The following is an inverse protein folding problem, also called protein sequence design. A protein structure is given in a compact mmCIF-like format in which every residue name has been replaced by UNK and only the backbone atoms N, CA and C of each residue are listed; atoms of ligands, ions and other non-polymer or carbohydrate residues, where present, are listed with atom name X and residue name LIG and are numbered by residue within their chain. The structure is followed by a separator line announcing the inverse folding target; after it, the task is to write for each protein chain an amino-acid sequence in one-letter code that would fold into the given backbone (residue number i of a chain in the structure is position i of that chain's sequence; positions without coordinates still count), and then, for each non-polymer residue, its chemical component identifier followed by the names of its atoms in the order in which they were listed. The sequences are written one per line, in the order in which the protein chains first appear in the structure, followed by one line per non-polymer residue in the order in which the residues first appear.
data_IF_534858493827
#
_entry.id   IF_534858493827
#
_cell.length_a   1.000
_cell.length_b   1.000
_cell.length_c   1.000
_cell.angle_alpha   90.00
_cell.angle_beta   90.00
_cell.angle_gamma   90.00
#
_symmetry.space_group_name_H-M   'P 1'
#
loop_
_entity.id
_entity.type
_entity.pdbx_description
1 polymer ?
#
# COMPACT_ATOMS: atom_id res chain seq x y z
N UNK A 1 21.34 18.13 16.67
CA UNK A 1 20.47 18.91 16.10
C UNK A 1 20.08 18.46 14.64
N UNK A 2 18.88 18.85 14.56
CA UNK A 2 17.96 17.79 13.35
C UNK A 2 18.20 18.92 11.85
N UNK A 3 18.87 18.18 11.07
CA UNK A 3 19.35 19.06 10.22
C UNK A 3 18.14 19.57 9.07
N UNK A 4 17.85 20.32 8.86
CA UNK A 4 16.77 20.93 7.79
C UNK A 4 16.32 19.77 6.64
N UNK A 5 17.04 19.08 5.90
CA UNK A 5 16.50 17.90 5.34
C UNK A 5 15.54 17.04 6.06
N UNK A 6 15.83 16.78 7.53
CA UNK A 6 14.89 15.49 8.32
C UNK A 6 13.71 16.43 8.42
N UNK A 7 13.89 17.76 8.70
CA UNK A 7 12.52 18.23 9.17
C UNK A 7 11.57 18.65 8.02
N UNK A 8 12.19 18.84 6.59
CA UNK A 8 11.36 18.79 5.68
C UNK A 8 10.39 17.27 5.41
N UNK A 9 11.47 16.22 5.80
CA UNK A 9 10.48 14.84 5.33
C UNK A 9 9.70 14.55 6.70
N UNK A 10 9.84 15.33 7.81
CA UNK A 10 9.12 15.13 8.84
C UNK A 10 7.50 16.09 8.68
N UNK A 11 7.61 16.55 7.16
CA UNK A 11 6.24 17.72 7.48
C UNK A 11 5.29 17.27 7.32
N UNK A 12 4.69 16.22 6.42
CA UNK A 12 3.68 15.84 5.86
C UNK A 12 3.04 14.57 7.35
N UNK A 13 4.15 14.21 7.92
CA UNK A 13 4.07 13.34 9.30
C UNK A 13 3.32 14.37 10.16
N UNK A 14 3.72 15.38 10.45
CA UNK A 14 3.51 16.31 11.51
C UNK A 14 2.35 17.54 10.83
N UNK A 15 2.17 18.00 9.72
CA UNK A 15 0.56 18.16 9.09
C UNK A 15 -0.22 17.10 9.51
N UNK A 16 -0.22 15.80 9.40
CA UNK A 16 -1.48 14.74 9.76
C UNK A 16 -1.60 14.72 11.17
N UNK A 17 -0.64 15.28 11.96
CA UNK A 17 -0.85 14.75 13.60
C UNK A 17 -1.89 16.24 13.76
N UNK A 18 -1.46 17.43 13.13
CA UNK A 18 -1.85 18.53 13.81
C UNK A 18 -3.42 18.69 13.09
N UNK A 19 -3.53 17.74 11.80
CA UNK A 19 -4.78 17.86 11.19
C UNK A 19 -5.86 16.95 11.76
N UNK A 20 -5.37 15.73 12.60
CA UNK A 20 -6.04 14.78 13.52
C UNK A 20 -6.25 15.39 15.11
N UNK A 21 -5.65 16.35 15.69
CA UNK A 21 -5.58 17.16 17.01
C UNK A 21 -7.08 17.91 16.51
N UNK A 22 -6.61 18.41 15.56
CA UNK A 22 -8.10 19.83 15.39
C UNK A 22 -8.99 18.91 14.87
N UNK A 23 -9.01 18.03 14.42
CA UNK A 23 -10.17 17.68 14.22
C UNK A 23 -10.87 16.55 14.98
N UNK A 24 -10.08 16.43 16.38
CA UNK A 24 -10.54 16.00 17.86
C UNK A 24 -11.13 17.29 18.54
N UNK A 25 -10.72 18.47 18.41
CA UNK A 25 -11.05 19.41 19.07
C UNK A 25 -12.12 20.57 18.73
N UNK A 26 -12.47 19.65 17.34
CA UNK A 26 -13.47 20.52 16.53
C UNK A 26 -14.88 19.80 16.51
N UNK A 27 -16.15 19.92 16.00
CA UNK A 27 -17.51 19.15 16.18
C UNK A 27 -16.98 19.41 14.52
N UNK A 28 -17.86 18.15 14.22
CA UNK A 28 -17.34 17.50 12.67
C UNK A 28 -18.54 19.11 12.13
N UNK A 29 -18.11 19.59 10.85
CA UNK A 29 -18.39 20.57 10.28
C UNK A 29 -19.34 20.06 8.83
N UNK A 30 -20.40 20.08 8.98
CA UNK A 30 -21.60 19.49 8.19
C UNK A 30 -21.07 19.62 6.92
N UNK A 31 -21.31 18.18 6.71
CA UNK A 31 -20.61 17.98 5.38
C UNK A 31 -19.37 17.23 5.23
N UNK A 32 -18.56 17.10 6.30
CA UNK A 32 -17.35 16.49 6.20
C UNK A 32 -17.25 15.40 6.82
N UNK A 33 -16.87 14.80 5.93
CA UNK A 33 -16.85 12.80 6.26
C UNK A 33 -15.74 12.80 7.72
N UNK A 34 -15.80 12.09 8.87
CA UNK A 34 -14.71 12.26 10.22
C UNK A 34 -14.49 10.39 10.12
N UNK A 35 -13.00 10.65 10.20
CA UNK A 35 -12.46 8.78 10.49
C UNK A 35 -13.40 8.28 11.00
N UNK A 36 -13.69 7.07 11.23
CA UNK A 36 -15.02 6.45 12.52
C UNK A 36 -13.94 5.26 13.15
N UNK A 37 -14.22 4.85 13.92
CA UNK A 37 -13.34 3.80 15.18
C UNK A 37 -12.45 3.04 14.42
N UNK A 38 -11.59 2.70 14.90
CA UNK A 38 -10.27 2.01 14.49
C UNK A 38 -10.60 0.57 14.33
N UNK A 39 -11.62 -0.06 13.84
CA UNK A 39 -11.53 -1.67 14.16
C UNK A 39 -10.10 -2.40 15.15
N UNK A 40 -10.17 -3.52 15.25
CA UNK A 40 -9.36 -4.42 16.41
C UNK A 40 -8.50 -4.40 14.79
N UNK A 41 -6.96 -4.40 15.26
CA UNK A 41 -6.08 -4.96 14.65
C UNK A 41 -5.70 -6.41 14.58
N UNK A 42 -6.60 -7.05 15.02
CA UNK A 42 -6.36 -8.50 14.59
C UNK A 42 -5.87 -8.97 13.14
N UNK A 43 -5.01 -10.11 12.59
CA UNK A 43 -5.56 -9.99 11.72
C UNK A 43 -5.76 -11.03 11.28
N UNK A 44 -7.08 -11.10 10.26
CA UNK A 44 -7.97 -11.87 9.75
C UNK A 44 -6.89 -12.51 9.23
N UNK A 45 -7.16 -14.39 9.27
CA UNK A 45 -6.96 -14.89 8.65
C UNK A 45 -7.55 -15.52 7.71
N UNK A 46 -7.91 -15.70 6.85
CA UNK A 46 -9.11 -16.35 5.72
C UNK A 46 -8.81 -16.79 4.52
N UNK A 47 -9.45 -17.67 3.74
CA UNK A 47 -9.41 -18.14 2.79
C UNK A 47 -10.09 -16.96 1.26
N UNK A 48 -9.48 -16.83 0.23
CA UNK A 48 -10.23 -15.92 -0.49
C UNK A 48 -11.57 -16.62 -1.04
N UNK A 49 -12.75 -16.22 -1.25
CA UNK A 49 -14.07 -17.36 -2.13
C UNK A 49 -13.28 -17.57 -3.28
N UNK A 50 -13.39 -19.34 -3.68
CA UNK A 50 -12.57 -20.15 -4.38
C UNK A 50 -14.41 -20.25 -5.40
N UNK A 51 -15.02 -19.15 -6.03
CA UNK A 51 -15.97 -19.10 -7.47
C UNK A 51 -15.02 -18.86 -8.50
N UNK A 52 -15.20 -19.56 -9.28
CA UNK A 52 -14.65 -19.74 -10.56
C UNK A 52 -15.15 -18.59 -11.20
N UNK A 53 -16.43 -18.08 -11.47
CA UNK A 53 -17.25 -16.87 -12.26
C UNK A 53 -16.78 -15.74 -11.53
N UNK A 54 -17.07 -15.63 -9.97
CA UNK A 54 -16.24 -14.12 -9.70
C UNK A 54 -14.60 -14.12 -9.98
N UNK A 55 -13.77 -14.95 -10.06
CA UNK A 55 -12.73 -14.75 -10.58
C UNK A 55 -12.57 -14.19 -12.11
N UNK A 56 -13.26 -15.45 -12.54
CA UNK A 56 -13.17 -14.75 -14.23
C UNK A 56 -13.72 -13.29 -14.81
N UNK A 57 -14.87 -12.52 -13.77
CA UNK A 57 -15.22 -11.25 -13.74
C UNK A 57 -14.30 -10.65 -13.17
N UNK A 58 -13.47 -10.57 -12.46
CA UNK A 58 -12.44 -9.79 -11.72
C UNK A 58 -10.85 -10.02 -12.58
N UNK A 59 -10.82 -10.99 -13.12
CA UNK A 59 -9.77 -11.41 -13.96
C UNK A 59 -9.34 -10.07 -14.60
N UNK A 60 -9.75 -9.24 -15.48
CA UNK A 60 -9.35 -7.95 -16.71
C UNK A 60 -8.88 -7.52 -15.48
N UNK A 61 -9.42 -7.16 -14.29
CA UNK A 61 -9.52 -5.71 -13.60
C UNK A 61 -8.15 -6.00 -12.74
N UNK A 62 -7.78 -7.38 -11.97
CA UNK A 62 -6.83 -7.69 -11.60
C UNK A 62 -5.58 -8.15 -12.19
N UNK A 63 -5.45 -8.66 -13.48
CA UNK A 63 -4.49 -8.03 -14.14
C UNK A 63 -3.66 -6.42 -14.60
N UNK A 64 -4.57 -6.29 -14.91
CA UNK A 64 -4.43 -4.22 -14.86
C UNK A 64 -3.36 -3.78 -13.50
N UNK A 65 -4.29 -4.20 -12.67
CA UNK A 65 -3.38 -3.68 -10.99
C UNK A 65 -2.28 -4.86 -11.05
N UNK A 66 -2.20 -6.35 -11.18
CA UNK A 66 -0.93 -6.39 -11.20
C UNK A 66 0.40 -6.04 -12.18
N UNK A 67 -0.52 -5.55 -13.04
CA UNK A 67 0.79 -4.97 -14.33
C UNK A 67 1.32 -3.49 -13.88
N UNK A 68 0.28 -2.78 -13.38
CA UNK A 68 0.72 -1.58 -13.02
C UNK A 68 1.52 -1.27 -11.84
N UNK A 69 0.99 -2.34 -10.72
CA UNK A 69 1.70 -2.62 -9.17
C UNK A 69 3.22 -3.25 -9.66
N UNK A 70 3.12 -4.18 -10.81
CA UNK A 70 4.56 -4.91 -11.16
C UNK A 70 5.31 -3.91 -11.61
N UNK A 71 5.12 -2.84 -12.72
CA UNK A 71 5.58 -1.79 -13.68
C UNK A 71 6.48 -1.21 -12.57
N UNK A 72 5.45 -0.46 -11.23
CA UNK A 72 5.49 0.67 -10.44
C UNK A 72 6.66 -0.24 -9.50
N UNK A 73 6.61 -1.13 -9.14
CA UNK A 73 7.38 -1.58 -8.64
C UNK A 73 9.09 -1.67 -9.22
N UNK A 74 8.55 -2.25 -10.40
CA UNK A 74 10.41 -2.72 -10.99
C UNK A 74 10.89 -1.16 -11.64
N UNK A 75 10.02 -0.55 -11.90
CA UNK A 75 10.90 1.32 -11.46
C UNK A 75 11.72 1.79 -10.40
N UNK A 76 11.18 1.55 -9.75
CA UNK A 76 11.58 1.70 -7.80
C UNK A 76 13.10 1.08 -7.65
N UNK A 77 12.91 -0.36 -8.31
CA UNK A 77 13.96 -1.32 -7.92
C UNK A 77 14.97 -0.97 -8.96
N UNK A 78 14.92 -0.64 -10.41
CA UNK A 78 15.71 -0.70 -11.24
C UNK A 78 16.65 0.66 -11.00
N UNK A 79 15.66 2.06 -10.12
CA UNK A 79 16.69 3.17 -9.99
C UNK A 79 17.42 2.51 -8.71
N UNK A 80 17.33 1.84 -7.75
CA UNK A 80 17.61 0.68 -6.50
C UNK A 80 19.07 0.97 -7.05
N UNK A 81 18.80 -0.40 -8.36
CA UNK A 81 19.98 -1.52 -8.33
C UNK A 81 20.83 -0.46 -9.00
N UNK A 82 20.44 0.12 -9.93
CA UNK A 82 21.38 1.45 -10.95
C UNK A 82 22.41 1.92 -10.02
N UNK A 83 21.64 2.81 -8.96
CA UNK A 83 22.56 3.90 -7.84
C UNK A 83 23.23 2.59 -6.91
N UNK A 84 23.33 1.31 -6.80
CA UNK A 84 23.91 0.68 -5.50
C UNK A 84 24.89 -0.50 -6.63
N UNK A 85 24.59 -0.53 -8.27
CA UNK A 85 25.69 -1.30 -9.09
C UNK A 85 25.08 -2.75 -8.74
N UNK A 86 23.88 -2.76 -8.49
CA UNK A 86 23.31 -4.47 -8.59
C UNK A 86 22.69 -4.55 -9.78
N UNK A 87 22.77 -5.86 -10.11
CA UNK A 87 22.28 -6.46 -11.55
C UNK A 87 20.54 -7.37 -10.40
N UNK A 88 19.96 -6.75 -11.24
CA UNK A 88 18.30 -6.60 -11.01
C UNK A 88 17.81 -7.56 -12.27
N UNK A 89 17.04 -8.60 -11.50
CA UNK A 89 16.34 -10.16 -11.91
C UNK A 89 14.62 -9.77 -11.99
N UNK A 90 13.92 -9.23 -13.14
CA UNK A 90 13.02 -9.02 -12.84
C UNK A 90 11.90 -10.02 -12.70
N UNK A 91 12.38 -11.59 -13.05
CA UNK A 91 11.42 -12.68 -12.47
C UNK A 91 11.55 -12.79 -11.25
N UNK A 92 12.72 -12.52 -10.80
CA UNK A 92 12.96 -12.43 -9.10
C UNK A 92 11.62 -11.76 -8.40
N UNK A 93 11.87 -10.48 -8.89
CA UNK A 93 10.48 -9.50 -8.78
C UNK A 93 9.77 -9.78 -8.19
N UNK A 94 8.97 -10.31 -9.87
CA UNK A 94 7.46 -10.57 -10.11
C UNK A 94 7.04 -11.47 -8.84
N UNK A 95 8.27 -12.86 -8.77
CA UNK A 95 7.90 -13.82 -8.19
C UNK A 95 7.52 -13.33 -6.24
N UNK A 96 8.39 -12.55 -5.95
CA UNK A 96 8.31 -11.95 -4.68
C UNK A 96 7.29 -10.86 -4.37
N UNK A 97 6.40 -10.38 -5.65
CA UNK A 97 5.38 -9.89 -5.54
C UNK A 97 4.13 -9.90 -5.17
N UNK A 98 4.19 -11.24 -6.52
CA UNK A 98 3.16 -12.71 -6.28
C UNK A 98 2.99 -13.45 -4.83
N UNK A 99 4.20 -13.08 -4.40
CA UNK A 99 4.01 -14.03 -3.37
C UNK A 99 3.49 -13.25 -2.31
N UNK A 100 3.74 -11.68 -1.89
CA UNK A 100 3.44 -10.69 -0.98
C UNK A 100 2.10 -10.10 -1.25
N UNK A 101 1.56 -10.24 -2.59
CA UNK A 101 0.04 -10.95 -2.68
C UNK A 101 -0.43 -11.77 -2.27
N UNK A 102 -0.25 -13.33 -2.81
CA UNK A 102 -1.08 -14.23 -1.71
C UNK A 102 -1.09 -14.23 -0.52
N UNK A 103 0.16 -13.71 0.46
CA UNK A 103 0.24 -13.24 1.82
C UNK A 103 -1.01 -12.20 1.92
N UNK A 104 -1.13 -11.39 1.32
CA UNK A 104 -1.85 -10.20 1.53
C UNK A 104 -3.32 -10.71 1.48
N UNK A 105 -3.64 -11.17 0.29
CA UNK A 105 -5.19 -12.22 0.23
C UNK A 105 -5.59 -13.01 1.15
N UNK A 106 -4.61 -13.98 1.98
CA UNK A 106 -5.17 -14.90 3.06
C UNK A 106 -5.26 -14.06 4.29
N UNK A 107 -4.63 -12.84 4.28
CA UNK A 107 -4.93 -11.62 5.74
C UNK A 107 -5.84 -10.62 5.27
N UNK A 108 -6.62 -10.96 4.25
CA UNK A 108 -7.81 -9.89 3.99
C UNK A 108 -7.31 -8.42 3.67
N UNK A 109 -5.61 -8.05 3.51
CA UNK A 109 -4.87 -7.21 2.68
C UNK A 109 -5.58 -6.57 1.67
N UNK A 110 -5.11 -5.43 0.83
CA UNK A 110 -5.50 -4.84 -0.22
C UNK A 110 -3.91 -5.34 -1.11
N UNK A 111 -4.37 -5.04 -2.43
CA UNK A 111 -2.93 -5.81 -3.60
C UNK A 111 -1.84 -4.55 -3.17
N UNK A 112 -0.47 -5.23 -2.90
CA UNK A 112 0.42 -3.84 -2.75
C UNK A 112 1.24 -4.51 -3.94
N UNK A 113 2.12 -3.05 -4.17
CA UNK A 113 3.34 -2.67 -4.95
C UNK A 113 4.10 -2.08 -3.79
N UNK A 114 5.37 -1.84 -4.65
CA UNK A 114 6.62 -1.11 -4.35
C UNK A 114 6.73 0.53 -4.55
#
# INVERSE_FOLDING_TARGET
RLGSRTLARLAPLLLLVVAMALSALTPAAQGVAQVGALPSLAVPVGLPPLDAALWLRLLPAAALVGLMGFVSSLAVSESLAQRRGEKLLPAAELRGLAAANLVASVTGGMPVAG
#
